data_IF_417425936626
#
_entry.id   IF_417425936626
#
_cell.length_a   1.000
_cell.length_b   1.000
_cell.length_c   1.000
_cell.angle_alpha   90.00
_cell.angle_beta   90.00
_cell.angle_gamma   90.00
#
_symmetry.space_group_name_H-M   'P 1'
#
loop_
_entity.id
_entity.type
_entity.pdbx_description
1 polymer ?
#
# COMPACT_ATOMS: atom_id res chain seq x y z
N UNK A 1 20.26 15.98 -45.40
CA UNK A 1 19.49 14.67 -44.31
C UNK A 1 19.55 15.89 -43.32
N UNK A 2 18.41 16.39 -43.18
CA UNK A 2 18.18 17.38 -42.77
C UNK A 2 17.48 16.99 -41.35
N UNK A 3 18.09 17.17 -40.28
CA UNK A 3 17.87 17.26 -38.96
C UNK A 3 16.77 18.05 -38.57
N UNK A 4 15.81 18.50 -38.58
CA UNK A 4 14.83 19.56 -37.77
C UNK A 4 14.30 19.49 -37.09
N UNK A 5 15.31 20.30 -35.74
CA UNK A 5 15.24 20.60 -34.19
C UNK A 5 13.53 21.35 -34.12
N UNK A 6 13.18 20.32 -33.23
CA UNK A 6 11.46 20.06 -32.74
C UNK A 6 11.87 20.77 -31.62
N UNK A 7 11.30 22.52 -31.11
CA UNK A 7 11.07 22.41 -29.58
C UNK A 7 9.99 22.43 -29.09
N UNK A 8 9.68 21.66 -28.10
CA UNK A 8 8.82 21.57 -27.37
C UNK A 8 8.41 22.60 -26.28
N UNK A 9 7.03 22.41 -26.02
CA UNK A 9 6.59 23.38 -24.50
C UNK A 9 6.90 22.51 -23.97
N UNK A 10 6.90 23.02 -23.06
CA UNK A 10 6.98 22.41 -21.13
C UNK A 10 6.04 23.20 -19.83
N UNK A 11 5.35 23.42 -19.86
CA UNK A 11 4.76 23.69 -18.60
C UNK A 11 5.14 23.11 -17.12
N UNK A 12 5.75 23.37 -16.40
CA UNK A 12 6.52 23.07 -15.24
C UNK A 12 5.59 24.15 -14.05
N UNK A 13 5.02 23.60 -13.27
CA UNK A 13 4.57 24.26 -12.22
C UNK A 13 5.33 23.94 -11.11
N UNK A 14 6.73 24.99 -10.95
CA UNK A 14 7.73 24.67 -10.15
C UNK A 14 7.27 25.54 -9.05
N UNK A 15 6.52 25.25 -7.96
CA UNK A 15 6.21 25.63 -6.91
C UNK A 15 7.59 26.64 -5.91
N UNK A 16 8.01 27.65 -6.52
CA UNK A 16 8.32 29.07 -6.10
C UNK A 16 8.63 29.96 -7.04
N UNK A 17 8.06 30.99 -7.03
CA UNK A 17 7.80 32.23 -7.83
C UNK A 17 6.65 32.22 -8.60
N UNK A 18 5.78 33.12 -8.16
CA UNK A 18 4.44 33.15 -8.59
C UNK A 18 4.50 34.40 -10.31
N UNK A 19 5.12 33.86 -11.19
CA UNK A 19 5.12 34.21 -12.78
C UNK A 19 5.68 33.38 -13.40
N UNK A 20 4.60 33.41 -14.66
CA UNK A 20 4.47 32.58 -15.58
C UNK A 20 5.39 33.15 -16.64
N UNK A 21 6.14 32.14 -17.20
CA UNK A 21 7.05 32.71 -18.14
C UNK A 21 6.79 31.45 -19.72
N UNK A 22 6.37 32.46 -20.41
CA UNK A 22 5.96 31.84 -21.69
C UNK A 22 7.46 31.70 -22.63
N UNK A 23 7.54 30.35 -22.71
CA UNK A 23 8.92 30.38 -23.38
C UNK A 23 9.08 29.88 -25.18
N UNK A 24 7.43 29.82 -25.69
CA UNK A 24 7.61 29.87 -26.76
C UNK A 24 5.89 29.74 -27.09
N UNK A 25 5.57 30.20 -28.74
CA UNK A 25 4.35 30.52 -28.85
C UNK A 25 3.85 29.68 -30.00
N UNK A 26 3.44 28.19 -30.05
CA UNK A 26 3.09 27.45 -31.33
C UNK A 26 1.38 27.63 -31.94
N UNK A 27 0.57 28.28 -31.64
CA UNK A 27 -0.58 28.36 -32.27
C UNK A 27 -0.46 28.66 -33.83
N UNK A 28 0.88 29.02 -34.24
CA UNK A 28 1.02 29.39 -35.88
C UNK A 28 1.36 27.95 -36.62
N UNK A 29 1.37 26.79 -35.49
CA UNK A 29 1.80 25.30 -36.18
C UNK A 29 0.57 24.28 -35.66
N UNK A 30 0.06 24.89 -34.87
CA UNK A 30 -1.05 23.41 -35.25
C UNK A 30 -1.93 23.48 -35.89
N UNK A 31 -2.44 22.21 -36.35
CA UNK A 31 -3.77 22.07 -37.44
C UNK A 31 -5.08 22.32 -36.59
N UNK A 32 -4.72 22.46 -35.39
CA UNK A 32 -6.75 22.67 -34.66
C UNK A 32 -5.93 23.84 -33.93
N UNK A 33 -5.88 25.07 -34.06
CA UNK A 33 -5.22 26.64 -33.24
C UNK A 33 -5.99 26.47 -31.91
N UNK A 34 -7.38 26.73 -32.18
CA UNK A 34 -8.23 26.64 -30.97
C UNK A 34 -8.64 25.42 -30.04
N UNK A 35 -8.18 24.36 -30.43
CA UNK A 35 -8.00 23.23 -29.58
C UNK A 35 -7.05 23.09 -28.77
N UNK A 36 -7.26 22.64 -27.29
CA UNK A 36 -6.03 22.68 -26.02
C UNK A 36 -5.97 20.93 -26.40
N UNK A 37 -4.60 21.22 -27.47
CA UNK A 37 -3.89 19.78 -27.57
C UNK A 37 -3.24 19.62 -26.35
N UNK A 38 -2.95 18.94 -25.66
CA UNK A 38 -2.26 18.46 -24.24
C UNK A 38 -1.29 16.71 -24.87
N UNK A 39 -0.24 17.14 -25.27
CA UNK A 39 0.53 16.33 -25.66
C UNK A 39 1.62 15.46 -24.96
N UNK A 40 1.41 16.16 -23.39
CA UNK A 40 1.58 14.95 -22.59
C UNK A 40 0.99 15.04 -21.25
N UNK A 41 0.45 14.03 -20.50
CA UNK A 41 -0.43 13.74 -19.20
C UNK A 41 0.65 14.13 -17.77
N UNK A 42 -0.13 14.36 -17.02
CA UNK A 42 0.28 14.42 -15.50
C UNK A 42 1.35 14.15 -14.99
N UNK A 43 2.26 12.76 -15.21
CA UNK A 43 3.14 12.04 -14.84
C UNK A 43 4.78 12.01 -15.64
N UNK A 44 4.97 13.13 -16.39
CA UNK A 44 6.10 12.93 -17.49
C UNK A 44 7.45 13.74 -16.77
N UNK A 45 8.09 12.82 -16.18
CA UNK A 45 9.49 13.41 -15.51
C UNK A 45 10.56 13.56 -16.81
N UNK A 46 11.27 14.62 -17.02
CA UNK A 46 12.44 15.04 -17.56
C UNK A 46 13.52 15.20 -17.24
N UNK A 47 14.57 14.45 -17.90
CA UNK A 47 16.24 14.80 -17.28
C UNK A 47 16.67 15.43 -18.37
N UNK A 48 17.03 16.60 -17.70
CA UNK A 48 18.32 17.23 -18.58
C UNK A 48 19.29 16.74 -18.76
N UNK A 49 19.46 16.43 -20.12
CA UNK A 49 20.87 15.67 -20.67
C UNK A 49 21.66 16.36 -20.38
N UNK A 50 21.56 17.72 -21.54
CA UNK A 50 22.48 19.04 -21.24
C UNK A 50 21.43 20.57 -21.82
N UNK A 51 22.69 21.44 -21.49
CA UNK A 51 22.44 22.72 -21.94
C UNK A 51 23.22 23.77 -22.30
N UNK A 52 22.98 24.48 -24.00
CA UNK A 52 24.15 24.36 -24.46
C UNK A 52 23.41 26.11 -25.32
N UNK A 53 24.14 26.55 -25.28
CA UNK A 53 23.96 28.17 -25.50
C UNK A 53 24.73 28.38 -26.82
N UNK A 54 23.88 29.15 -27.53
CA UNK A 54 24.04 29.65 -28.70
C UNK A 54 23.17 30.62 -29.25
N UNK A 55 23.96 31.47 -29.73
CA UNK A 55 23.36 32.77 -30.38
C UNK A 55 22.29 33.35 -29.75
N UNK A 56 22.44 33.44 -28.39
CA UNK A 56 21.32 34.15 -27.23
C UNK A 56 20.72 33.33 -27.10
N UNK A 57 20.39 31.93 -27.24
CA UNK A 57 19.53 30.97 -27.64
C UNK A 57 20.07 29.77 -26.03
N UNK A 58 19.10 29.17 -25.31
CA UNK A 58 19.55 28.00 -25.12
C UNK A 58 18.78 27.00 -25.22
N UNK A 59 19.16 26.22 -25.55
CA UNK A 59 18.97 24.73 -26.34
C UNK A 59 19.43 23.84 -25.18
N UNK A 60 17.91 23.35 -24.35
CA UNK A 60 18.21 22.23 -23.65
C UNK A 60 17.55 21.01 -23.95
N UNK A 61 18.34 19.97 -23.76
CA UNK A 61 17.95 18.61 -24.54
C UNK A 61 17.73 17.81 -23.46
N UNK A 62 16.42 17.13 -23.69
CA UNK A 62 15.97 16.52 -22.80
C UNK A 62 15.27 14.85 -23.00
N UNK A 63 15.47 13.93 -22.03
CA UNK A 63 15.01 13.09 -22.08
C UNK A 63 13.22 12.78 -21.60
N UNK A 64 12.56 11.88 -21.94
CA UNK A 64 11.14 11.54 -21.42
C UNK A 64 11.76 10.27 -20.52
N UNK A 65 11.78 10.36 -19.03
CA UNK A 65 11.80 9.40 -18.09
C UNK A 65 10.14 8.89 -18.30
N UNK A 66 9.82 7.68 -18.76
CA UNK A 66 8.73 7.30 -18.74
C UNK A 66 8.23 6.24 -17.07
N UNK A 67 9.33 6.24 -16.05
CA UNK A 67 9.25 5.87 -15.25
C UNK A 67 7.92 6.02 -14.55
N UNK A 68 7.14 7.27 -14.05
CA UNK A 68 5.70 7.50 -13.70
C UNK A 68 4.67 6.61 -14.43
N UNK A 69 5.23 6.67 -15.40
CA UNK A 69 4.27 5.25 -16.43
C UNK A 69 4.36 4.31 -15.92
N UNK A 70 5.75 3.61 -16.04
CA UNK A 70 6.11 2.63 -15.97
C UNK A 70 5.80 2.10 -14.49
N UNK A 71 6.22 2.82 -13.42
CA UNK A 71 5.68 2.67 -11.96
C UNK A 71 3.71 2.51 -11.84
N UNK A 72 3.11 3.06 -12.73
CA UNK A 72 1.35 3.21 -12.57
C UNK A 72 1.52 2.33 -13.47
N UNK A 73 1.68 1.96 -14.42
CA UNK A 73 1.52 0.51 -15.25
C UNK A 73 1.63 -0.85 -14.06
N UNK A 74 2.49 -0.76 -13.91
CA UNK A 74 3.19 -2.45 -12.91
C UNK A 74 2.42 -2.09 -12.03
N UNK A 75 2.10 -0.91 -11.11
CA UNK A 75 1.05 -1.16 -10.29
C UNK A 75 0.05 -1.27 -10.58
N UNK A 76 -0.65 -0.43 -11.48
CA UNK A 76 -2.12 -0.59 -11.89
C UNK A 76 -2.22 -2.29 -12.24
N UNK A 77 -1.13 -3.00 -13.14
CA UNK A 77 -1.29 -4.45 -13.12
C UNK A 77 -1.33 -5.32 -11.64
N UNK A 78 -0.59 -4.90 -10.83
CA UNK A 78 -0.61 -5.13 -9.40
C UNK A 78 -1.67 -5.36 -8.93
N UNK A 79 -2.71 -4.22 -9.00
CA UNK A 79 -3.94 -3.94 -8.33
C UNK A 79 -5.04 -4.38 -9.13
N UNK A 80 -4.89 -4.58 -10.22
CA UNK A 80 -5.96 -4.86 -11.19
C UNK A 80 -6.55 -6.43 -10.81
N UNK A 81 -5.35 -6.83 -10.81
CA UNK A 81 -5.44 -8.77 -9.77
C UNK A 81 -6.09 -8.32 -8.55
N UNK A 82 -6.05 -7.72 -7.59
CA UNK A 82 -7.07 -7.46 -6.34
C UNK A 82 -8.58 -7.12 -6.31
N UNK A 83 -8.13 -6.05 -7.31
CA UNK A 83 -9.72 -4.92 -7.41
C UNK A 83 -10.10 -4.86 -8.71
N UNK A 84 -11.44 -5.69 -9.66
CA UNK A 84 -11.81 -5.00 -10.55
C UNK A 84 -12.44 -4.15 -10.70
N UNK A 85 -12.55 -3.15 -9.77
CA UNK A 85 -13.49 -1.74 -9.63
C UNK A 85 -12.98 -0.70 -9.55
N UNK A 86 -12.13 -0.50 -9.33
CA UNK A 86 -11.11 0.49 -8.83
C UNK A 86 -10.96 1.52 -9.82
N UNK A 87 -11.49 2.88 -9.74
CA UNK A 87 -10.79 4.21 -10.98
C UNK A 87 -9.41 4.64 -10.34
N UNK A 88 -8.97 5.01 -11.64
CA UNK A 88 -7.65 5.07 -11.74
C UNK A 88 -6.94 6.32 -10.64
N UNK A 89 -7.78 6.99 -10.38
CA UNK A 89 -7.88 8.35 -9.17
C UNK A 89 -7.44 7.61 -8.20
N UNK A 90 -8.89 6.50 -7.77
CA UNK A 90 -8.28 5.72 -6.24
C UNK A 90 -6.41 4.93 -6.21
N UNK A 91 -6.51 4.55 -6.97
CA UNK A 91 -5.36 3.80 -7.45
C UNK A 91 -4.47 4.77 -7.41
N UNK A 92 -3.66 5.85 -7.80
CA UNK A 92 -2.99 6.76 -7.41
C UNK A 92 -3.13 7.33 -6.17
N UNK A 93 -3.95 7.90 -5.56
CA UNK A 93 -4.28 7.98 -4.16
C UNK A 93 -3.58 6.90 -3.27
N UNK A 94 -3.34 5.54 -3.77
CA UNK A 94 -2.97 4.58 -2.61
C UNK A 94 -1.15 4.52 -3.07
N UNK A 95 -1.10 4.81 -4.26
CA UNK A 95 0.42 4.71 -4.96
C UNK A 95 0.72 5.60 -4.00
N UNK A 96 0.46 6.94 -3.50
CA UNK A 96 1.26 7.86 -2.92
C UNK A 96 1.70 7.29 -1.36
N UNK A 97 0.43 6.47 -1.04
CA UNK A 97 0.43 6.32 0.37
C UNK A 97 1.21 4.58 0.48
N UNK A 98 1.15 4.18 -0.84
CA UNK A 98 2.67 2.72 -0.50
C UNK A 98 3.83 3.78 -0.78
N UNK A 99 3.94 4.76 -1.20
CA UNK A 99 5.73 5.36 -1.28
C UNK A 99 5.37 5.64 -0.15
N UNK A 100 4.93 5.84 0.78
CA UNK A 100 5.32 6.41 2.01
C UNK A 100 5.17 8.35 2.28
N UNK A 101 4.70 8.78 1.34
CA UNK A 101 4.27 9.88 1.22
C UNK A 101 3.03 9.97 1.55
N UNK A 102 2.31 9.67 2.94
CA UNK A 102 1.03 9.52 3.95
C UNK A 102 0.05 11.04 3.67
N UNK A 103 0.69 12.10 3.77
CA UNK A 103 0.69 13.40 3.82
C UNK A 103 0.22 13.89 2.28
N UNK A 104 0.72 13.59 1.48
CA UNK A 104 0.32 13.71 0.00
C UNK A 104 -0.93 12.79 -0.45
N UNK A 105 -1.11 11.76 -0.01
CA UNK A 105 -1.58 10.84 -0.13
C UNK A 105 -3.64 11.08 0.42
N UNK A 106 -2.71 11.75 1.58
CA UNK A 106 -4.72 12.25 2.22
C UNK A 106 -4.76 13.86 1.92
N UNK A 107 -4.06 14.36 1.60
CA UNK A 107 -4.56 15.93 0.51
C UNK A 107 -4.93 15.60 -0.79
N UNK A 108 -4.58 14.46 -1.21
CA UNK A 108 -5.15 14.03 -2.80
C UNK A 108 -6.63 13.49 -2.38
N UNK A 109 -6.95 12.47 -1.26
CA UNK A 109 -8.18 12.14 -1.19
C UNK A 109 -9.04 13.08 -0.73
N UNK A 110 -8.85 13.70 0.14
CA UNK A 110 -9.58 15.22 0.42
C UNK A 110 -10.00 15.95 -0.28
N UNK A 111 -9.10 16.22 -1.32
CA UNK A 111 -9.63 16.83 -3.18
C UNK A 111 -10.38 15.93 -3.51
N UNK A 112 -10.00 14.78 -3.63
CA UNK A 112 -11.05 13.75 -4.19
C UNK A 112 -12.68 13.70 -3.72
N UNK A 113 -12.48 13.77 -2.82
CA UNK A 113 -13.75 13.34 -1.70
C UNK A 113 -14.45 14.70 -1.86
N UNK A 114 -14.13 15.93 -2.05
CA UNK A 114 -14.16 16.97 -2.38
C UNK A 114 -14.83 17.39 -3.92
N UNK A 115 -14.07 17.42 -4.58
CA UNK A 115 -14.41 17.59 -6.28
C UNK A 115 -15.42 16.37 -7.26
N UNK A 116 -15.45 14.91 -6.64
CA UNK A 116 -16.08 14.49 -7.53
C UNK A 116 -16.98 14.00 -7.05
N UNK A 117 -17.94 13.75 -8.01
CA UNK A 117 -19.71 13.59 -7.89
C UNK A 117 -19.69 11.70 -8.27
N UNK A 118 -18.54 11.27 -9.41
CA UNK A 118 -18.84 9.92 -9.80
C UNK A 118 -17.59 8.95 -9.05
N UNK A 119 -16.59 9.87 -8.14
CA UNK A 119 -16.63 8.43 -7.80
C UNK A 119 -16.67 7.78 -6.29
N UNK A 120 -16.14 6.56 -5.89
CA UNK A 120 -16.95 5.91 -4.80
C UNK A 120 -16.29 6.42 -3.81
N UNK A 121 -16.55 7.32 -2.71
CA UNK A 121 -16.38 7.74 -2.09
C UNK A 121 -16.47 6.64 -0.40
N UNK A 122 -17.04 5.82 -0.43
CA UNK A 122 -17.00 4.85 0.54
C UNK A 122 -15.08 4.40 0.09
N UNK A 123 -14.61 3.57 -0.84
CA UNK A 123 -13.48 3.89 -1.25
C UNK A 123 -12.49 5.17 -0.71
N UNK A 124 -12.72 6.54 -1.65
CA UNK A 124 -12.07 7.51 -0.75
C UNK A 124 -11.80 7.46 0.55
N UNK A 125 -12.45 7.09 1.42
CA UNK A 125 -13.09 7.60 2.89
C UNK A 125 -12.26 6.61 3.60
N UNK A 126 -12.19 5.44 3.37
CA UNK A 126 -11.22 4.14 3.41
C UNK A 126 -10.11 4.56 3.42
N UNK A 127 -9.65 5.01 2.28
CA UNK A 127 -7.97 5.48 2.08
C UNK A 127 -7.34 6.86 2.72
N UNK A 128 -8.40 7.54 2.66
CA UNK A 128 -8.24 8.32 4.00
C UNK A 128 -7.65 7.76 5.31
N UNK A 129 -8.61 7.14 5.71
CA UNK A 129 -8.32 6.51 7.22
C UNK A 129 -7.32 5.06 7.11
N UNK A 130 -6.54 4.56 6.46
CA UNK A 130 -5.41 4.41 6.15
C UNK A 130 -4.56 5.03 6.10
N UNK A 131 -4.54 6.85 5.51
CA UNK A 131 -3.07 7.87 5.19
C UNK A 131 -3.27 8.32 7.02
N UNK A 132 -4.72 8.05 7.43
CA UNK A 132 -4.02 9.08 8.75
C UNK A 132 -3.93 8.04 9.95
N UNK A 133 -4.05 6.60 9.70
CA UNK A 133 -3.77 5.35 10.73
C UNK A 133 -1.94 5.44 10.59
N UNK A 134 -1.54 5.32 9.20
CA UNK A 134 -0.44 5.71 9.04
C UNK A 134 0.66 6.56 9.70
N UNK A 135 0.05 7.71 9.43
CA UNK A 135 0.66 8.91 10.84
C UNK A 135 0.57 8.83 11.92
N UNK A 136 -0.38 7.80 12.24
CA UNK A 136 -1.08 7.51 14.03
C UNK A 136 -1.75 8.63 14.30
N UNK A 137 -2.25 9.36 13.55
CA UNK A 137 -4.13 9.73 13.57
C UNK A 137 -5.42 8.70 13.95
N UNK A 138 -4.87 8.04 14.99
CA UNK A 138 -6.05 6.90 14.68
C UNK A 138 -7.89 7.15 15.24
N UNK A 139 -7.67 8.21 15.76
CA UNK A 139 -9.25 8.75 16.15
C UNK A 139 -9.44 9.01 14.62
N UNK A 140 -8.76 9.79 13.88
CA UNK A 140 -9.08 10.32 12.54
C UNK A 140 -9.16 9.39 11.76
N UNK A 141 -8.50 8.57 11.42
CA UNK A 141 -8.47 7.11 11.25
C UNK A 141 -10.16 6.60 11.23
N UNK A 142 -10.45 6.22 12.67
CA UNK A 142 -11.45 5.70 13.18
C UNK A 142 -12.70 6.25 12.36
N UNK A 143 -12.92 7.65 12.30
CA UNK A 143 -13.81 8.59 11.90
C UNK A 143 -14.18 7.92 10.40
N UNK A 144 -13.16 7.79 9.36
CA UNK A 144 -12.80 7.81 8.09
C UNK A 144 -13.64 6.39 8.15
N UNK A 145 -12.69 5.11 8.95
CA UNK A 145 -13.56 4.20 8.78
C UNK A 145 -14.91 3.94 9.07
N UNK A 146 -15.06 4.35 10.00
CA UNK A 146 -16.92 4.66 10.47
C UNK A 146 -17.81 4.97 9.12
N UNK A 147 -17.00 6.29 8.50
CA UNK A 147 -18.37 6.70 7.37
C UNK A 147 -18.18 5.61 6.05
N UNK A 148 -17.01 5.08 6.40
CA UNK A 148 -16.54 4.66 4.79
C UNK A 148 -17.66 3.00 4.68
N UNK A 149 -17.92 2.46 6.23
CA UNK A 149 -18.26 0.93 6.26
C UNK A 149 -19.84 1.55 6.52
N UNK A 150 -20.45 2.77 6.82
CA UNK A 150 -21.90 2.76 6.60
C UNK A 150 -21.86 3.10 5.54
N UNK A 151 -21.36 3.93 4.26
CA UNK A 151 -21.28 4.25 3.07
C UNK A 151 -21.68 2.29 2.55
N UNK A 152 -20.93 1.53 2.27
CA UNK A 152 -20.77 0.31 1.99
C UNK A 152 -22.19 0.01 2.81
N UNK A 153 -23.00 -0.63 3.99
CA UNK A 153 -23.51 -0.92 4.67
C UNK A 153 -25.02 -0.51 3.78
N UNK A 154 -24.84 1.21 3.45
CA UNK A 154 -26.60 1.71 2.52
C UNK A 154 -26.31 1.60 1.54
N UNK A 155 -25.41 1.27 0.87
CA UNK A 155 -25.52 1.25 -0.82
C UNK A 155 -25.88 0.36 -1.11
N UNK A 156 -26.55 0.10 -2.55
CA UNK A 156 -27.93 -0.70 -2.67
C UNK A 156 -27.38 -1.46 -4.08
N UNK A 157 -27.15 -2.83 -4.24
CA UNK A 157 -26.73 -3.87 -3.43
C UNK A 157 -25.87 -3.53 -1.62
N UNK A 158 -26.05 -3.84 -0.87
CA UNK A 158 -25.03 -3.99 0.48
C UNK A 158 -23.37 -4.61 -0.24
N UNK A 159 -22.67 -3.76 -0.16
CA UNK A 159 -21.60 -3.96 0.17
C UNK A 159 -20.62 -4.65 0.53
N UNK A 160 -21.08 -5.77 1.60
CA UNK A 160 -20.98 -6.57 2.29
C UNK A 160 -19.51 -6.85 2.61
N UNK A 161 -18.86 -7.59 1.01
CA UNK A 161 -18.02 -8.29 0.67
C UNK A 161 -16.48 -7.14 1.17
N UNK A 162 -17.10 -5.81 0.41
CA UNK A 162 -15.54 -5.37 0.73
C UNK A 162 -15.52 -4.51 2.10
N UNK A 163 -16.64 -4.31 2.87
CA UNK A 163 -16.65 -4.25 4.03
C UNK A 163 -15.52 -4.68 5.07
N UNK A 164 -15.15 -6.40 5.19
CA UNK A 164 -14.12 -6.83 5.67
C UNK A 164 -12.96 -5.95 6.05
N UNK A 165 -12.34 -5.27 4.49
CA UNK A 165 -11.48 -4.84 4.59
C UNK A 165 -11.24 -3.63 5.48
N UNK A 166 -12.16 -2.67 5.49
CA UNK A 166 -12.90 -1.72 6.84
C UNK A 166 -12.76 -2.08 8.20
N UNK A 167 -13.31 -3.68 8.75
CA UNK A 167 -13.08 -3.94 9.55
C UNK A 167 -12.12 -4.43 9.89
N UNK A 168 -11.48 -5.30 9.32
CA UNK A 168 -9.68 -5.42 9.40
C UNK A 168 -8.89 -4.39 9.85
N UNK A 169 -8.86 -3.16 9.21
CA UNK A 169 -8.36 -1.79 9.74
C UNK A 169 -8.81 -0.97 11.24
N UNK A 170 -10.01 -1.41 11.31
CA UNK A 170 -10.76 -0.58 12.38
C UNK A 170 -9.75 -2.13 13.61
N UNK A 171 -9.66 -2.83 13.16
CA UNK A 171 -8.98 -4.06 14.20
C UNK A 171 -7.41 -3.70 14.76
N UNK A 172 -7.06 -3.48 13.26
CA UNK A 172 -5.99 -2.79 13.27
C UNK A 172 -5.44 -1.62 14.63
N UNK A 173 -6.13 -0.93 13.98
CA UNK A 173 -6.25 0.73 14.80
C UNK A 173 -6.58 0.36 16.33
N UNK A 174 -7.22 -0.19 16.79
CA UNK A 174 -7.85 -1.16 18.23
C UNK A 174 -6.68 -1.59 18.98
N UNK A 175 -6.38 -2.70 17.81
CA UNK A 175 -4.67 -3.28 18.48
C UNK A 175 -3.92 -2.47 18.78
N UNK A 176 -3.15 -1.59 17.75
CA UNK A 176 -1.97 -0.51 18.55
C UNK A 176 -2.78 0.28 19.16
N UNK A 177 -3.76 0.31 19.70
CA UNK A 177 -4.32 1.19 20.77
C UNK A 177 -4.51 0.48 22.27
N UNK A 178 -4.08 -0.96 21.97
CA UNK A 178 -4.16 -2.00 23.01
C UNK A 178 -5.28 -2.82 23.55
N UNK A 179 -6.51 -1.94 22.61
CA UNK A 179 -7.86 -2.20 22.84
C UNK A 179 -8.03 -3.63 22.35
N UNK A 180 -7.42 -5.08 22.83
CA UNK A 180 -7.38 -5.99 22.14
C UNK A 180 -8.88 -6.60 22.50
N UNK A 181 -9.78 -6.74 23.16
CA UNK A 181 -10.69 -7.37 23.10
C UNK A 181 -11.94 -7.03 21.78
N UNK A 182 -11.88 -5.39 21.36
CA UNK A 182 -12.56 -4.87 20.42
C UNK A 182 -12.00 -5.46 19.41
N UNK A 183 -10.71 -5.30 19.45
CA UNK A 183 -9.71 -5.70 17.91
C UNK A 183 -10.02 -6.88 17.72
N UNK A 184 -10.27 -7.94 18.69
CA UNK A 184 -10.49 -9.33 18.01
C UNK A 184 -12.07 -9.77 17.75
N UNK A 185 -12.81 -8.97 17.88
CA UNK A 185 -14.34 -8.83 17.56
C UNK A 185 -14.54 -8.49 16.03
N UNK A 186 -13.77 -7.01 15.73
CA UNK A 186 -13.15 -6.56 14.87
C UNK A 186 -12.47 -7.49 13.28
N UNK A 187 -11.51 -8.50 13.94
CA UNK A 187 -10.61 -9.00 12.82
C UNK A 187 -11.65 -10.52 13.02
N UNK A 188 -12.46 -10.95 14.12
CA UNK A 188 -13.68 -11.91 13.60
C UNK A 188 -14.39 -11.74 12.57
N UNK A 189 -15.03 -10.66 12.50
CA UNK A 189 -15.87 -10.55 11.33
C UNK A 189 -15.26 -10.09 10.02
N UNK A 190 -14.77 -9.65 10.21
CA UNK A 190 -13.72 -9.48 8.93
C UNK A 190 -13.43 -10.83 8.62
N UNK A 191 -12.83 -11.94 9.15
CA UNK A 191 -12.79 -13.72 8.76
C UNK A 191 -13.95 -13.68 8.18
N UNK A 192 -15.07 -13.79 8.73
CA UNK A 192 -16.45 -14.43 8.36
C UNK A 192 -16.71 -13.95 7.16
N UNK A 193 -16.79 -12.71 6.87
CA UNK A 193 -17.07 -12.11 5.47
C UNK A 193 -16.40 -12.72 4.38
N UNK A 194 -14.38 -12.52 4.69
CA UNK A 194 -13.71 -13.23 3.89
C UNK A 194 -13.99 -14.69 3.65
N UNK A 195 -14.17 -15.57 4.84
CA UNK A 195 -14.22 -17.14 4.50
C UNK A 195 -16.04 -17.03 3.87
N UNK A 196 -16.77 -16.92 4.27
CA UNK A 196 -17.84 -16.63 3.15
C UNK A 196 -18.10 -15.89 1.74
N UNK A 197 -17.09 -14.76 1.25
CA UNK A 197 -16.88 -14.53 -0.33
C UNK A 197 -15.97 -14.72 -0.93
N UNK A 198 -14.71 -15.40 -0.42
CA UNK A 198 -13.40 -15.92 -0.98
C UNK A 198 -13.41 -17.56 -0.59
N UNK A 199 -13.71 -17.90 0.07
CA UNK A 199 -13.52 -19.28 0.90
C UNK A 199 -12.54 -19.30 2.16
N UNK A 200 -12.47 -20.59 2.56
CA UNK A 200 -11.46 -20.56 3.71
C UNK A 200 -9.74 -20.72 2.73
N UNK A 201 -9.17 -21.04 1.93
CA UNK A 201 -8.29 -20.85 1.69
C UNK A 201 -7.46 -19.69 0.39
N UNK A 202 -8.50 -18.63 0.93
CA UNK A 202 -8.25 -16.51 0.28
C UNK A 202 -6.80 -16.42 1.22
N UNK A 203 -5.98 -15.48 0.05
CA UNK A 203 -4.95 -14.85 0.44
C UNK A 203 -5.24 -13.61 2.09
N UNK A 204 -6.76 -12.72 1.76
CA UNK A 204 -7.36 -11.79 2.47
C UNK A 204 -8.24 -13.09 3.72
N UNK A 205 -8.28 -14.34 3.67
CA UNK A 205 -8.57 -15.18 5.24
C UNK A 205 -7.03 -15.47 5.61
N UNK A 206 -6.16 -15.44 5.49
CA UNK A 206 -5.00 -15.74 6.09
C UNK A 206 -4.69 -14.37 6.78
N UNK A 207 -4.84 -13.37 6.02
CA UNK A 207 -4.48 -11.90 6.66
C UNK A 207 -5.47 -11.88 7.94
N UNK A 208 -6.67 -11.98 7.69
CA UNK A 208 -7.60 -12.43 8.81
C UNK A 208 -7.21 -12.96 9.85
N UNK A 209 -6.61 -14.39 9.39
CA UNK A 209 -6.49 -15.34 10.50
C UNK A 209 -5.08 -15.09 11.28
N UNK A 210 -4.12 -14.26 10.98
CA UNK A 210 -2.66 -13.69 11.34
C UNK A 210 -2.84 -12.86 12.67
N UNK A 211 -4.04 -11.62 11.62
CA UNK A 211 -4.49 -10.85 12.78
C UNK A 211 -5.23 -11.24 14.08
N UNK A 212 -5.94 -12.27 13.96
CA UNK A 212 -6.57 -12.97 15.33
C UNK A 212 -5.53 -13.27 16.42
N UNK A 213 -4.75 -14.14 15.76
CA UNK A 213 -3.69 -14.64 16.09
C UNK A 213 -2.69 -13.58 16.47
N UNK A 214 -2.10 -12.49 16.28
CA UNK A 214 -1.25 -11.08 17.33
C UNK A 214 -2.21 -10.93 18.38
N UNK A 215 -3.70 -10.91 18.21
CA UNK A 215 -4.34 -10.49 19.04
C UNK A 215 -4.07 -11.13 20.23
N UNK A 216 -5.03 -12.35 20.05
CA UNK A 216 -4.49 -13.50 21.06
C UNK A 216 -3.37 -13.48 21.91
N UNK A 217 -2.54 -13.61 20.80
CA UNK A 217 -1.15 -13.18 21.45
C UNK A 217 -0.94 -12.34 22.30
N UNK A 218 -1.18 -11.31 22.16
CA UNK A 218 -0.91 -10.07 22.72
C UNK A 218 -1.93 -9.98 24.30
N UNK A 219 -3.05 -11.10 23.79
CA UNK A 219 -3.26 -11.10 25.25
C UNK A 219 -3.01 -12.55 26.31
N UNK A 220 -2.06 -12.65 25.81
CA UNK A 220 -1.37 -13.86 26.63
C UNK A 220 -1.81 -15.45 26.00
N UNK A 221 -3.04 -15.76 25.17
CA UNK A 221 -3.49 -16.58 24.85
C UNK A 221 -2.84 -17.55 23.77
N UNK A 222 -1.61 -17.48 24.25
CA UNK A 222 -0.42 -18.46 22.60
C UNK A 222 -0.74 -19.50 22.39
N UNK A 223 -1.78 -20.45 23.19
CA UNK A 223 -2.16 -21.87 22.35
C UNK A 223 -3.45 -21.88 21.47
N UNK A 224 -4.30 -20.43 21.71
CA UNK A 224 -5.26 -20.04 20.78
C UNK A 224 -4.52 -19.58 19.29
N UNK A 225 -3.65 -18.83 19.78
CA UNK A 225 -3.14 -17.92 18.71
C UNK A 225 -2.65 -18.69 17.63
N UNK A 226 -1.65 -20.01 18.38
CA UNK A 226 -1.13 -21.10 17.73
C UNK A 226 -1.93 -21.23 16.23
N UNK A 227 -3.06 -21.85 16.73
CA UNK A 227 -4.06 -22.82 15.30
C UNK A 227 -4.67 -21.73 14.22
N UNK A 228 -4.84 -20.56 15.13
CA UNK A 228 -4.90 -19.22 14.11
C UNK A 228 -3.79 -18.87 12.76
N UNK A 229 -2.52 -18.78 13.31
CA UNK A 229 -1.16 -18.60 12.87
C UNK A 229 -0.74 -19.72 11.95
N UNK A 230 -1.28 -21.10 12.21
CA UNK A 230 -1.11 -22.62 11.84
C UNK A 230 -1.83 -22.60 10.19
N UNK A 231 -3.36 -21.83 10.56
CA UNK A 231 -4.38 -21.76 9.75
C UNK A 231 -3.41 -21.32 8.45
N UNK A 232 -3.28 -19.69 9.13
CA UNK A 232 -2.93 -18.52 8.03
C UNK A 232 -1.43 -19.05 7.23
N UNK A 233 -0.52 -19.82 7.97
CA UNK A 233 0.71 -20.31 7.46
C UNK A 233 0.55 -20.77 6.10
N UNK A 234 -0.71 -22.29 6.81
CA UNK A 234 -0.61 -23.66 5.77
C UNK A 234 -1.49 -22.93 3.96
N UNK A 235 -2.40 -21.85 4.32
CA UNK A 235 -2.89 -20.74 3.15
C UNK A 235 -1.66 -20.27 2.49
N UNK A 236 -0.91 -19.08 3.00
CA UNK A 236 0.14 -18.43 2.54
C UNK A 236 1.21 -19.69 1.46
N UNK A 237 1.36 -20.82 2.05
CA UNK A 237 2.81 -21.62 1.52
C UNK A 237 1.84 -22.14 0.33
N UNK A 238 0.62 -22.55 0.75
CA UNK A 238 -0.05 -23.34 -0.81
C UNK A 238 -0.35 -21.66 -1.94
N UNK A 239 -0.42 -20.90 -1.92
CA UNK A 239 -0.12 -19.51 -2.76
C UNK A 239 1.38 -19.11 -2.52
N UNK A 240 2.46 -19.40 -2.09
CA UNK A 240 3.54 -19.45 -2.49
C UNK A 240 4.15 -20.65 -1.84
N UNK A 241 4.65 -21.49 -2.99
CA UNK A 241 5.46 -22.45 -3.05
C UNK A 241 6.70 -22.49 -3.12
N UNK A 242 6.93 -21.12 -3.57
CA UNK A 242 8.46 -20.79 -3.79
C UNK A 242 9.36 -19.71 -2.37
N UNK A 243 8.11 -19.99 -1.75
CA UNK A 243 8.38 -18.50 -0.70
C UNK A 243 7.75 -17.53 -0.62
N UNK A 244 7.64 -16.51 0.40
CA UNK A 244 6.83 -15.10 0.40
C UNK A 244 7.78 -14.64 1.67
N UNK A 245 7.67 -13.40 1.76
CA UNK A 245 7.13 -13.04 3.19
C UNK A 245 6.25 -12.91 4.22
N UNK A 246 5.01 -13.14 3.49
CA UNK A 246 4.23 -13.70 4.18
C UNK A 246 4.49 -14.74 4.89
N UNK A 247 4.72 -15.69 4.49
CA UNK A 247 5.39 -17.12 5.26
C UNK A 247 6.04 -16.65 6.54
N UNK A 248 7.03 -15.95 6.23
CA UNK A 248 8.21 -15.52 7.37
C UNK A 248 7.46 -14.80 8.57
N UNK A 249 6.53 -14.09 7.92
CA UNK A 249 5.53 -13.61 9.36
C UNK A 249 5.06 -14.87 9.74
N UNK A 250 4.18 -15.40 9.21
CA UNK A 250 3.52 -16.31 10.54
C UNK A 250 4.54 -16.91 11.17
N UNK A 251 5.26 -17.58 10.64
CA UNK A 251 6.44 -17.98 11.28
C UNK A 251 7.28 -18.11 12.03
N UNK A 252 7.64 -16.45 12.15
CA UNK A 252 7.73 -15.77 13.35
C UNK A 252 6.99 -15.35 14.34
N UNK A 253 5.58 -15.68 14.03
CA UNK A 253 4.66 -15.37 15.04
C UNK A 253 4.78 -16.28 15.45
N UNK A 254 4.39 -17.45 14.97
CA UNK A 254 4.66 -19.15 15.89
C UNK A 254 5.83 -19.18 16.69
N UNK A 255 6.72 -18.98 16.05
CA UNK A 255 8.02 -18.81 16.85
C UNK A 255 7.94 -18.26 18.28
N UNK A 256 7.13 -16.87 18.08
CA UNK A 256 6.51 -16.04 19.49
C UNK A 256 6.43 -16.53 20.45
N UNK A 257 4.97 -17.70 19.74
CA UNK A 257 4.04 -18.04 20.55
C UNK A 257 4.48 -19.15 21.28
N UNK A 258 5.30 -20.24 20.62
CA UNK A 258 5.86 -21.06 21.59
C UNK A 258 6.95 -20.89 22.09
N UNK A 259 7.88 -19.60 22.42
CA UNK A 259 8.61 -18.49 23.07
C UNK A 259 8.07 -18.74 24.40
N UNK A 260 6.79 -17.90 24.03
CA UNK A 260 5.96 -17.02 25.61
C UNK A 260 5.74 -18.70 26.22
N UNK A 261 5.64 -20.03 25.51
CA UNK A 261 5.17 -21.05 26.10
C UNK A 261 6.33 -22.20 26.69
N UNK A 262 7.85 -21.42 26.72
CA UNK A 262 9.22 -22.19 26.82
C UNK A 262 9.19 -23.50 26.14
N UNK A 263 9.03 -23.34 24.97
CA UNK A 263 9.07 -24.19 24.06
C UNK A 263 10.15 -23.86 23.28
N UNK A 264 11.68 -23.25 23.75
CA UNK A 264 12.63 -22.95 23.11
C UNK A 264 13.14 -23.38 21.37
N UNK A 265 13.08 -24.66 21.92
CA UNK A 265 13.79 -25.72 21.09
C UNK A 265 12.86 -25.49 19.39
N UNK A 266 11.14 -24.99 19.89
CA UNK A 266 10.45 -25.47 18.64
C UNK A 266 10.64 -23.90 18.30
N UNK A 267 10.53 -22.77 19.31
CA UNK A 267 10.48 -21.33 18.18
C UNK A 267 11.96 -21.25 17.21
N UNK A 268 12.70 -21.57 17.90
CA UNK A 268 14.40 -21.64 17.47
C UNK A 268 13.86 -22.33 15.71
N UNK A 269 13.37 -22.99 15.73
CA UNK A 269 13.41 -23.85 14.21
C UNK A 269 12.74 -22.95 13.31
N UNK A 270 11.59 -22.29 14.19
CA UNK A 270 10.07 -21.56 13.31
C UNK A 270 11.17 -19.83 13.27
N UNK A 271 11.80 -19.48 13.80
CA UNK A 271 13.05 -18.65 13.60
C UNK A 271 13.87 -18.79 12.34
N UNK A 272 14.33 -19.68 12.04
CA UNK A 272 15.47 -19.91 11.56
C UNK A 272 14.54 -20.32 10.15
N UNK A 273 13.54 -20.91 10.05
CA UNK A 273 12.73 -21.35 8.94
C UNK A 273 11.74 -19.64 8.31
N UNK A 274 11.93 -18.91 8.92
CA UNK A 274 11.22 -17.48 9.21
C UNK A 274 12.53 -16.45 8.31
N UNK A 275 14.03 -16.54 9.35
CA UNK A 275 15.33 -15.86 8.80
C UNK A 275 16.04 -15.95 7.21
N UNK A 276 15.87 -17.79 7.03
CA UNK A 276 16.06 -18.12 5.64
C UNK A 276 15.21 -17.45 4.34
N UNK A 277 13.92 -17.49 4.93
CA UNK A 277 13.10 -17.16 3.46
C UNK A 277 13.29 -15.26 3.65
N UNK A 278 13.31 -14.55 4.66
CA UNK A 278 13.88 -13.11 4.68
C UNK A 278 14.80 -12.88 3.96
N UNK A 279 15.73 -13.82 4.00
CA UNK A 279 17.11 -13.60 3.65
C UNK A 279 17.22 -14.09 2.07
N UNK A 280 16.61 -14.58 1.69
CA UNK A 280 16.02 -14.76 0.15
C UNK A 280 15.51 -13.88 -0.66
N UNK A 281 14.94 -12.92 -0.03
CA UNK A 281 13.76 -12.10 -0.56
C UNK A 281 13.59 -10.67 -0.13
N UNK A 282 14.22 -10.28 1.09
CA UNK A 282 14.69 -8.93 1.33
C UNK A 282 15.66 -8.48 1.71
N UNK A 283 16.78 -7.65 0.98
CA UNK A 283 17.66 -7.01 1.10
C UNK A 283 18.38 -7.08 2.65
N UNK A 284 19.81 -7.46 2.81
CA UNK A 284 20.31 -8.15 3.94
C UNK A 284 20.57 -6.90 5.18
N UNK A 285 20.16 -6.08 5.21
CA UNK A 285 20.18 -4.78 6.01
C UNK A 285 18.11 -4.75 6.44
N UNK A 286 17.35 -5.53 5.95
CA UNK A 286 16.17 -5.49 6.66
C UNK A 286 15.93 -5.17 7.63
N UNK A 287 14.86 -4.67 8.08
CA UNK A 287 14.94 -4.71 9.46
C UNK A 287 14.11 -6.27 9.95
N UNK A 288 13.05 -6.75 9.48
CA UNK A 288 12.76 -8.42 9.57
C UNK A 288 13.63 -9.36 9.75
N UNK A 289 15.14 -8.76 9.32
CA UNK A 289 16.10 -10.01 8.88
C UNK A 289 16.53 -9.82 10.23
N UNK A 290 16.95 -8.58 11.31
CA UNK A 290 17.75 -8.50 12.78
C UNK A 290 16.55 -8.38 13.10
N UNK A 291 15.69 -7.99 13.28
CA UNK A 291 14.08 -8.45 14.22
C UNK A 291 14.53 -10.38 14.26
N UNK A 292 14.82 -10.82 13.22
CA UNK A 292 14.36 -12.03 13.46
C UNK A 292 15.29 -13.25 13.82
N UNK A 293 16.81 -12.32 13.14
CA UNK A 293 17.91 -12.86 13.90
C UNK A 293 18.42 -12.71 15.48
N UNK A 294 17.66 -11.03 16.04
CA UNK A 294 17.78 -10.76 17.47
C UNK A 294 16.95 -12.09 18.22
N UNK A 295 16.24 -12.48 17.81
CA UNK A 295 15.21 -13.53 18.21
C UNK A 295 15.75 -14.80 18.37
N UNK A 296 16.49 -15.32 17.36
CA UNK A 296 17.86 -16.21 17.52
C UNK A 296 18.41 -16.93 18.85
N UNK A 297 19.26 -15.36 18.40
CA UNK A 297 20.50 -14.82 19.04
C UNK A 297 20.43 -14.85 20.44
N UNK A 298 19.05 -14.64 21.18
CA UNK A 298 18.19 -14.00 22.56
C UNK A 298 18.08 -15.77 22.49
N UNK A 299 18.14 -16.62 22.35
CA UNK A 299 17.42 -18.13 22.20
C UNK A 299 18.89 -18.82 22.17
N UNK A 300 19.62 -19.09 21.58
CA UNK A 300 21.07 -19.34 21.81
C UNK A 300 22.16 -18.91 22.66
N UNK A 301 22.06 -17.83 23.16
CA UNK A 301 22.93 -16.85 24.35
C UNK A 301 24.00 -16.52 23.59
N UNK A 302 23.69 -15.67 22.23
CA UNK A 302 24.99 -15.25 21.28
C UNK A 302 24.21 -13.70 21.87
N UNK A 303 25.14 -12.63 22.05
CA UNK A 303 24.95 -11.33 22.15
C UNK A 303 25.41 -10.26 21.62
#
# INVERSE_FOLDING_TARGET
MDLVPILFHIQCNIEHINKHIIFADISQFSEFPEEQEVLFDINACFLIESIQEKDSLQIIKMNLSNEGYKITKDYLKLTRQETKELSAAIVFGRLLHHLGDYDKSQKYFEQLLNDSENEDRAWIEFNLGRAANSKGEWDEARKYYDRAYNRMMKSEPPRIKDSAWILNDIGNVLYVQQKFDEALGYHQRALIIREKFHGSDHGDTATSLNNIGNTLGAQGKYAEALDYHHRALQIREKFHPSGHTYIAVSLNNIGICYEHQNKQSIALEYYRRSLSIYQKFLPVDHPQIQKTQKNIDRLTGKN
#
